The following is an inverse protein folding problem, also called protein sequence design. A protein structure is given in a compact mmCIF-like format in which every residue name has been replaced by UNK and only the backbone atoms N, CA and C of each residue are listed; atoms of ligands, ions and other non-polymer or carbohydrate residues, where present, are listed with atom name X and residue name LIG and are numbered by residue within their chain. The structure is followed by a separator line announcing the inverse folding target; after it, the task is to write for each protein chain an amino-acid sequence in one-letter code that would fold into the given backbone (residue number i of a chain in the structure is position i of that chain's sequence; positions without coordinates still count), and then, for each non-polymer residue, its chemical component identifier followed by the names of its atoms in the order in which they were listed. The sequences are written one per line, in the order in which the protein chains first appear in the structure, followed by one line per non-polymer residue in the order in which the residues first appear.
data_IF_525435612385
#
_entry.id   IF_525435612385
#
_cell.length_a   1.000
_cell.length_b   1.000
_cell.length_c   1.000
_cell.angle_alpha   90.00
_cell.angle_beta   90.00
_cell.angle_gamma   90.00
#
_symmetry.space_group_name_H-M   'P 1'
#
loop_
_entity.id
_entity.type
_entity.pdbx_description
1 polymer ?
#
# COMPACT_ATOMS: atom_id res chain seq x y z
N UNK A 1 -41.75 5.22 0.84
CA UNK A 1 -40.67 5.87 -0.48
C UNK A 1 -40.02 5.00 -0.41
N UNK A 2 -39.42 4.18 -0.94
CA UNK A 2 -38.00 3.58 -0.59
C UNK A 2 -36.98 4.46 -1.03
N UNK A 3 -35.95 4.85 -0.46
CA UNK A 3 -34.95 5.46 -1.30
C UNK A 3 -33.67 4.55 -1.64
N UNK A 4 -33.81 5.33 -3.35
CA UNK A 4 -32.73 4.04 -4.12
C UNK A 4 -31.51 5.31 -3.51
N UNK A 5 -30.57 4.43 -2.45
CA UNK A 5 -29.21 5.27 -2.57
C UNK A 5 -28.35 4.90 -3.78
N UNK A 6 -28.46 6.14 -4.34
CA UNK A 6 -27.17 5.90 -5.57
C UNK A 6 -25.70 5.98 -4.88
N UNK A 7 -24.96 4.80 -4.49
CA UNK A 7 -23.67 5.05 -4.28
C UNK A 7 -23.08 5.85 -5.52
N UNK A 8 -22.22 6.82 -5.38
CA UNK A 8 -21.43 7.76 -6.46
C UNK A 8 -20.48 6.18 -6.86
N UNK A 9 -21.12 5.83 -7.81
CA UNK A 9 -20.34 4.81 -8.91
C UNK A 9 -18.65 5.82 -9.42
N UNK A 10 -17.49 5.74 -8.28
CA UNK A 10 -16.43 6.16 -8.34
C UNK A 10 -15.54 5.62 -9.79
N UNK A 11 -15.25 6.79 -10.27
CA UNK A 11 -14.56 6.76 -12.25
C UNK A 11 -13.65 5.40 -11.62
N UNK A 12 -13.43 5.09 -12.47
CA UNK A 12 -11.83 3.69 -12.80
C UNK A 12 -10.83 5.23 -12.34
N UNK A 13 -9.76 4.83 -11.58
CA UNK A 13 -8.61 5.52 -11.50
C UNK A 13 -7.94 5.35 -12.65
N UNK A 14 -6.86 6.78 -12.12
CA UNK A 14 -5.81 7.00 -13.52
C UNK A 14 -4.54 7.42 -13.09
N UNK A 15 -4.35 7.26 -11.70
CA UNK A 15 -3.23 8.04 -10.64
C UNK A 15 -3.84 7.39 -9.74
N UNK A 16 -2.03 7.47 -9.08
CA UNK A 16 -1.83 6.47 -8.00
C UNK A 16 -1.13 7.66 -6.95
N UNK A 17 -1.36 7.66 -5.88
CA UNK A 17 -0.90 8.14 -4.58
C UNK A 17 -0.02 7.44 -3.79
N UNK A 18 1.24 7.57 -3.91
CA UNK A 18 2.49 6.74 -3.34
C UNK A 18 2.80 7.36 -1.72
N UNK A 19 2.55 6.38 -0.61
CA UNK A 19 3.15 7.68 0.86
C UNK A 19 3.83 6.53 1.45
N UNK A 20 5.19 7.40 2.02
CA UNK A 20 5.86 6.76 3.31
C UNK A 20 5.87 7.40 4.67
N UNK A 21 5.13 5.97 5.40
CA UNK A 21 4.82 6.67 7.06
C UNK A 21 6.11 6.36 7.43
N UNK A 22 6.26 6.81 8.74
CA UNK A 22 6.86 5.89 9.35
C UNK A 22 6.30 4.62 10.61
N UNK A 23 6.60 3.86 11.77
CA UNK A 23 5.55 2.88 12.69
C UNK A 23 4.53 3.97 13.08
N UNK A 24 4.72 5.11 13.33
CA UNK A 24 4.00 5.73 14.15
C UNK A 24 3.13 6.32 13.43
N UNK A 25 2.99 6.80 11.96
CA UNK A 25 2.16 7.49 11.51
C UNK A 25 2.29 8.88 11.08
N UNK A 26 3.45 9.13 11.12
CA UNK A 26 4.07 10.17 10.21
C UNK A 26 4.54 10.38 8.91
N UNK A 27 4.14 11.29 8.31
CA UNK A 27 4.29 10.74 6.80
C UNK A 27 5.43 11.33 6.72
N UNK A 28 6.39 10.72 5.87
CA UNK A 28 8.16 11.28 5.17
C UNK A 28 7.88 11.72 4.29
N UNK A 29 7.05 10.98 2.97
CA UNK A 29 7.18 10.94 1.58
C UNK A 29 5.62 10.88 1.03
N UNK A 30 5.62 11.79 0.22
CA UNK A 30 4.46 11.07 -0.85
C UNK A 30 4.68 12.25 -2.14
N UNK A 31 4.41 10.97 -3.39
CA UNK A 31 4.08 11.88 -4.62
C UNK A 31 2.77 11.33 -5.51
N UNK A 32 1.97 11.59 -6.13
CA UNK A 32 1.28 11.03 -6.92
C UNK A 32 1.22 11.21 -8.27
N UNK A 33 0.96 9.95 -9.47
CA UNK A 33 1.98 9.66 -10.61
C UNK A 33 0.82 9.46 -11.26
N UNK A 34 0.30 9.10 -12.70
CA UNK A 34 -1.14 9.18 -13.64
C UNK A 34 -0.44 8.18 -14.49
N UNK A 35 -1.27 7.51 -15.38
CA UNK A 35 -0.26 6.31 -16.11
C UNK A 35 0.19 6.64 -17.04
N UNK A 36 -0.18 8.04 -17.48
CA UNK A 36 0.87 8.53 -18.98
C UNK A 36 2.28 8.42 -18.16
N UNK A 37 2.25 9.42 -16.94
CA UNK A 37 3.86 9.68 -16.64
C UNK A 37 4.31 8.40 -16.48
N UNK A 38 3.81 7.02 -15.38
CA UNK A 38 4.15 6.21 -15.50
C UNK A 38 4.51 5.05 -16.58
N UNK A 39 3.99 4.70 -17.99
CA UNK A 39 4.29 4.52 -18.88
C UNK A 39 5.49 5.05 -19.25
N UNK A 40 5.85 6.72 -19.50
CA UNK A 40 6.66 7.34 -19.78
C UNK A 40 8.08 7.23 -19.10
N UNK A 41 7.78 7.05 -17.90
CA UNK A 41 9.02 7.10 -17.02
C UNK A 41 9.70 5.98 -16.45
N UNK A 42 8.43 4.73 -16.12
CA UNK A 42 9.01 3.44 -15.13
C UNK A 42 9.02 2.19 -16.88
N UNK A 43 9.28 1.57 -16.01
CA UNK A 43 9.95 0.08 -17.08
C UNK A 43 8.51 -0.65 -16.84
N UNK A 44 7.72 -0.68 -18.12
CA UNK A 44 6.80 -1.48 -18.26
C UNK A 44 6.75 -2.95 -18.20
N UNK A 45 5.68 -3.31 -17.76
CA UNK A 45 5.43 -4.77 -17.16
C UNK A 45 4.35 -4.72 -17.96
N UNK A 46 4.73 -6.52 -18.75
CA UNK A 46 3.19 -6.95 -19.73
C UNK A 46 3.61 -6.32 -21.09
N UNK A 47 3.43 -6.65 -21.89
CA UNK A 47 3.75 -6.79 -23.59
C UNK A 47 2.51 -6.09 -23.85
N UNK A 48 0.96 -6.34 -23.56
CA UNK A 48 -0.26 -5.96 -23.98
C UNK A 48 -0.61 -7.65 -24.82
N UNK A 49 -0.01 -8.50 -24.87
CA UNK A 49 -0.21 -9.66 -25.47
C UNK A 49 -0.06 -10.90 -24.74
N UNK A 50 0.37 -10.80 -23.83
CA UNK A 50 0.87 -11.84 -22.63
C UNK A 50 -0.64 -12.06 -21.70
N UNK A 51 -0.99 -12.77 -21.76
CA UNK A 51 -2.69 -13.02 -20.60
C UNK A 51 -1.77 -13.10 -19.26
N UNK A 52 -2.39 -12.86 -18.42
CA UNK A 52 -2.26 -13.32 -17.07
C UNK A 52 -3.56 -13.44 -16.21
N UNK A 53 -3.61 -15.03 -15.43
CA UNK A 53 -4.62 -15.06 -14.51
C UNK A 53 -4.05 -15.43 -13.45
N UNK A 54 -5.62 -15.17 -12.74
CA UNK A 54 -5.54 -15.79 -11.30
C UNK A 54 -6.22 -16.78 -11.23
N UNK A 55 -6.93 -17.56 -9.94
CA UNK A 55 -7.13 -18.93 -9.57
C UNK A 55 -8.59 -18.28 -8.52
N UNK A 56 -10.07 -18.97 -9.48
CA UNK A 56 -11.02 -18.57 -8.51
C UNK A 56 -10.98 -19.81 -7.01
N UNK A 57 -12.02 -19.41 -6.24
CA UNK A 57 -11.80 -20.82 -5.26
C UNK A 57 -12.40 -21.78 -5.69
N UNK A 58 -11.67 -22.64 -5.40
CA UNK A 58 -11.76 -24.71 -5.08
C UNK A 58 -12.95 -24.72 -4.27
N UNK A 59 -14.02 -25.30 -4.83
CA UNK A 59 -15.11 -25.66 -3.45
C UNK A 59 -14.68 -27.32 -3.42
N UNK A 60 -14.25 -28.63 -4.50
CA UNK A 60 -14.08 -29.40 -4.28
C UNK A 60 -13.53 -30.15 -3.98
N UNK A 61 -12.52 -31.27 -3.53
CA UNK A 61 -11.41 -31.85 -3.48
C UNK A 61 -10.19 -31.17 -2.88
N UNK A 62 -8.95 -31.17 -3.07
CA UNK A 62 -7.90 -30.30 -2.12
C UNK A 62 -8.23 -29.15 -3.05
N UNK A 63 -8.35 -28.28 -1.83
CA UNK A 63 -8.56 -26.40 -2.09
C UNK A 63 -7.64 -25.91 -2.69
N UNK A 64 -6.46 -26.68 -2.06
CA UNK A 64 -5.30 -25.97 -2.96
C UNK A 64 -4.82 -26.48 -4.25
N UNK A 65 -5.02 -26.74 -4.93
CA UNK A 65 -5.23 -27.22 -6.13
C UNK A 65 -3.84 -27.67 -6.81
N UNK A 66 -3.08 -28.69 -6.27
CA UNK A 66 -1.63 -28.26 -6.35
C UNK A 66 -1.68 -28.54 -7.96
N UNK A 67 -2.26 -28.72 -8.64
CA UNK A 67 -2.07 -28.68 -10.13
C UNK A 67 -2.70 -27.60 -11.06
N UNK A 68 -3.02 -26.37 -10.45
CA UNK A 68 -3.29 -25.22 -11.26
C UNK A 68 -4.28 -25.26 -12.19
N UNK A 69 -5.58 -26.11 -11.92
CA UNK A 69 -6.50 -26.68 -13.08
C UNK A 69 -8.06 -26.41 -13.05
N UNK A 70 -8.12 -25.66 -11.70
CA UNK A 70 -9.75 -25.61 -11.56
C UNK A 70 -9.63 -24.26 -11.14
N UNK A 71 -10.71 -23.57 -12.12
CA UNK A 71 -11.09 -22.12 -12.12
C UNK A 71 -10.41 -21.16 -12.21
N UNK A 72 -9.07 -21.70 -13.35
CA UNK A 72 -7.81 -20.75 -13.57
C UNK A 72 -8.58 -20.10 -14.98
N UNK A 73 -9.12 -20.94 -15.81
CA UNK A 73 -9.08 -20.01 -17.42
C UNK A 73 -10.29 -19.40 -17.21
N UNK A 74 -11.17 -18.91 -16.14
CA UNK A 74 -12.42 -18.03 -16.15
C UNK A 74 -11.93 -17.06 -15.39
N UNK A 75 -10.17 -16.95 -15.28
CA UNK A 75 -9.93 -16.07 -14.11
C UNK A 75 -9.07 -15.29 -15.20
N UNK A 76 -8.90 -15.31 -16.70
CA UNK A 76 -8.04 -14.33 -17.13
C UNK A 76 -8.22 -12.67 -16.79
N UNK A 77 -7.57 -12.31 -16.61
CA UNK A 77 -7.16 -10.67 -16.06
C UNK A 77 -7.14 -10.16 -17.15
N UNK A 78 -6.84 -10.01 -18.55
CA UNK A 78 -6.51 -10.21 -19.78
C UNK A 78 -5.20 -9.81 -20.27
N UNK A 79 -5.09 -9.49 -21.46
CA UNK A 79 -3.62 -8.91 -21.64
C UNK A 79 -3.17 -7.77 -21.38
N UNK A 80 -2.32 -7.56 -20.62
CA UNK A 80 -2.05 -6.04 -19.50
C UNK A 80 -0.81 -5.49 -19.73
N UNK A 81 -0.59 -4.54 -19.35
CA UNK A 81 0.28 -3.37 -19.66
C UNK A 81 0.27 -2.61 -18.16
N UNK A 82 1.55 -2.39 -17.52
CA UNK A 82 1.29 -1.80 -16.18
C UNK A 82 2.64 -1.62 -15.36
N UNK A 83 3.25 -0.91 -14.43
CA UNK A 83 4.45 -0.62 -14.27
C UNK A 83 4.48 -1.83 -12.12
N UNK A 84 5.44 -1.95 -12.25
CA UNK A 84 6.02 -2.91 -11.06
C UNK A 84 5.61 -2.05 -9.80
N UNK A 85 5.17 -2.86 -8.72
CA UNK A 85 4.87 -1.97 -7.36
C UNK A 85 6.49 -1.52 -6.59
N UNK A 86 7.08 -2.76 -7.03
CA UNK A 86 8.14 -2.05 -6.21
C UNK A 86 9.30 -0.15 -6.57
N UNK A 87 9.35 -0.28 -8.23
CA UNK A 87 9.35 1.00 -9.45
C UNK A 87 8.60 1.62 -8.51
N UNK A 88 7.16 2.12 -8.30
CA UNK A 88 6.55 3.05 -7.58
C UNK A 88 6.89 3.45 -5.81
N UNK A 89 7.27 2.34 -5.73
CA UNK A 89 7.52 2.35 -4.15
C UNK A 89 9.16 3.34 -4.03
N UNK A 90 9.86 3.00 -5.23
CA UNK A 90 10.95 3.58 -5.22
C UNK A 90 11.15 4.91 -5.15
N UNK A 91 9.78 5.72 -5.64
CA UNK A 91 9.43 6.86 -5.83
C UNK A 91 9.35 7.69 -4.53
N UNK A 92 9.11 6.99 -3.25
CA UNK A 92 9.20 7.63 -2.16
C UNK A 92 10.41 7.28 -0.97
N UNK A 93 11.71 6.61 -1.94
CA UNK A 93 12.48 6.40 -1.42
C UNK A 93 12.41 5.12 -0.68
N UNK A 94 11.86 3.82 -1.19
CA UNK A 94 11.41 2.19 -1.43
C UNK A 94 10.53 2.09 -0.05
N UNK A 95 11.06 0.70 0.68
CA UNK A 95 10.37 -0.28 1.66
C UNK A 95 11.33 -1.12 2.20
N UNK A 96 12.24 -0.77 3.46
CA UNK A 96 13.22 -1.83 3.83
C UNK A 96 12.39 -3.36 4.94
N UNK A 97 13.29 -4.03 4.46
CA UNK A 97 12.74 -5.09 5.37
C UNK A 97 11.96 -5.29 6.70
N UNK A 98 10.92 -5.85 6.77
CA UNK A 98 10.04 -5.41 7.66
C UNK A 98 9.06 -4.50 7.18
N UNK A 99 8.76 -3.44 6.82
CA UNK A 99 7.85 -2.39 6.01
C UNK A 99 6.58 -3.65 5.36
N UNK A 100 5.87 -2.65 5.44
CA UNK A 100 4.13 -3.14 5.39
C UNK A 100 4.12 -2.20 4.04
N UNK A 101 3.55 -2.97 3.41
CA UNK A 101 3.12 -2.07 1.90
C UNK A 101 1.34 -2.52 1.67
N UNK A 102 0.34 -0.75 1.68
CA UNK A 102 -1.19 -1.36 1.85
C UNK A 102 -1.33 -0.86 0.38
N UNK A 103 -2.34 -1.63 -0.25
CA UNK A 103 -3.01 -0.83 -1.47
C UNK A 103 -4.29 -0.67 -0.80
N UNK A 104 -4.83 0.49 -1.26
CA UNK A 104 -5.90 1.07 -1.34
C UNK A 104 -6.81 1.49 -1.91
N UNK A 105 -8.03 1.40 -2.26
CA UNK A 105 -8.82 1.71 -3.67
C UNK A 105 -9.43 2.54 -3.28
N UNK A 106 -10.13 3.88 -4.37
CA UNK A 106 -11.03 4.49 -4.01
C UNK A 106 -12.37 4.34 -3.07
N UNK A 107 -12.84 2.71 -2.90
CA UNK A 107 -14.11 2.18 -2.21
C UNK A 107 -13.33 2.30 -0.93
N UNK A 108 -12.47 2.46 -0.66
CA UNK A 108 -11.49 2.25 0.78
C UNK A 108 -11.36 0.49 1.51
N UNK A 109 -11.26 -0.17 0.44
CA UNK A 109 -10.65 -1.54 0.23
C UNK A 109 -9.41 -1.95 0.29
N UNK A 110 -8.90 -1.92 1.41
CA UNK A 110 -7.26 -2.32 1.67
C UNK A 110 -6.29 -3.86 1.54
N UNK A 111 -5.65 -3.94 0.73
CA UNK A 111 -4.76 -5.27 1.05
C UNK A 111 -3.33 -4.87 1.24
N UNK A 112 -2.77 -5.61 2.38
CA UNK A 112 -1.02 -5.16 3.01
C UNK A 112 -0.71 -6.49 2.48
N UNK A 113 0.26 -6.22 2.42
CA UNK A 113 1.65 -7.52 1.98
C UNK A 113 2.77 -6.96 2.59
N UNK A 114 3.94 -7.77 3.12
CA UNK A 114 5.22 -7.79 3.47
C UNK A 114 6.05 -7.32 2.19
N UNK A 115 7.05 -6.13 2.44
CA UNK A 115 7.37 -5.77 1.20
C UNK A 115 8.13 -7.16 0.63
N UNK A 116 8.51 -8.01 0.89
CA UNK A 116 9.23 -8.97 0.47
C UNK A 116 9.21 -9.78 -0.51
N UNK A 117 7.34 -9.64 -0.45
CA UNK A 117 6.61 -10.18 -1.82
C UNK A 117 6.70 -9.24 -3.23
N UNK A 118 7.09 -8.28 -2.80
CA UNK A 118 7.69 -6.38 -3.87
C UNK A 118 8.64 -6.78 -4.12
N UNK A 119 9.49 -6.79 -3.49
CA UNK A 119 11.40 -6.40 -3.53
C UNK A 119 11.77 -7.81 -3.84
N UNK A 120 11.11 -9.55 -3.70
CA UNK A 120 11.82 -10.55 -3.80
C UNK A 120 10.48 -11.23 -3.94
N UNK A 121 10.16 -11.29 -4.99
CA UNK A 121 8.75 -12.04 -5.19
C UNK A 121 9.39 -13.59 -5.57
N UNK A 122 8.91 -14.58 -5.03
CA UNK A 122 9.35 -15.99 -5.78
C UNK A 122 8.86 -16.08 -7.30
N UNK A 123 9.62 -16.90 -8.07
CA UNK A 123 9.24 -17.02 -9.80
C UNK A 123 7.41 -17.38 -9.62
N UNK A 124 6.99 -18.25 -8.90
CA UNK A 124 5.73 -18.95 -8.78
C UNK A 124 4.74 -17.46 -8.83
N UNK A 125 4.99 -16.90 -7.76
CA UNK A 125 3.92 -15.03 -7.56
C UNK A 125 4.54 -14.48 -8.83
N UNK A 126 5.91 -14.47 -9.20
CA UNK A 126 6.33 -13.72 -10.29
C UNK A 126 6.15 -11.80 -9.84
N UNK A 127 6.15 -10.69 -10.56
CA UNK A 127 6.40 -9.66 -10.33
C UNK A 127 4.98 -8.95 -9.83
N UNK A 128 4.74 -8.36 -8.88
CA UNK A 128 3.22 -7.66 -8.48
C UNK A 128 3.46 -6.34 -8.82
N UNK A 129 3.14 -5.41 -10.25
CA UNK A 129 2.75 -4.83 -10.25
C UNK A 129 1.04 -4.46 -10.59
N UNK A 130 0.74 -3.06 -10.87
CA UNK A 130 -0.60 -2.23 -11.31
C UNK A 130 -0.72 -2.39 -12.85
N UNK A 131 -1.77 -2.72 -13.40
CA UNK A 131 -2.26 -2.63 -14.62
C UNK A 131 -2.98 -1.32 -14.82
N UNK A 132 -2.79 -0.83 -15.95
CA UNK A 132 -3.19 0.62 -16.33
C UNK A 132 -3.78 0.34 -17.47
N UNK A 133 -3.39 -1.02 -18.17
CA UNK A 133 -4.38 -1.05 -19.90
C UNK A 133 -4.42 -2.55 -20.09
N UNK A 134 -5.29 -2.79 -20.69
CA UNK A 134 -5.89 -4.18 -20.85
C UNK A 134 -5.88 -3.87 -22.53
N UNK A 135 -5.53 -5.04 -23.55
CA UNK A 135 -5.94 -5.20 -24.53
C UNK A 135 -7.16 -5.04 -24.86
N UNK A 136 -7.92 -5.61 -23.96
CA UNK A 136 -9.59 -5.48 -24.51
C UNK A 136 -10.49 -3.92 -24.34
N UNK A 137 -9.85 -3.54 -22.97
CA UNK A 137 -10.52 -1.93 -23.10
C UNK A 137 -9.55 -0.92 -23.55
N UNK A 138 -8.05 -1.18 -23.82
CA UNK A 138 -7.32 0.15 -23.48
C UNK A 138 -6.59 0.28 -22.34
N UNK A 139 -6.16 1.67 -22.48
CA UNK A 139 -5.84 2.38 -20.91
C UNK A 139 -7.12 2.32 -20.25
N UNK A 140 -6.91 2.79 -18.78
CA UNK A 140 -8.21 4.17 -17.83
C UNK A 140 -8.18 5.32 -18.41
N UNK A 141 -8.91 5.77 -18.30
CA UNK A 141 -10.51 5.36 -17.44
C UNK A 141 -11.35 4.53 -18.72
N UNK A 142 -10.80 4.08 -19.90
CA UNK A 142 -11.69 3.05 -20.63
C UNK A 142 -10.85 1.33 -20.17
N UNK A 143 -9.96 1.45 -19.56
CA UNK A 143 -10.38 0.15 -18.96
C UNK A 143 -11.01 0.06 -17.02
N UNK A 144 -12.22 -0.40 -17.36
CA UNK A 144 -13.13 -0.22 -15.83
C UNK A 144 -12.86 -0.46 -14.71
N UNK A 145 -12.45 -1.07 -14.71
CA UNK A 145 -11.48 -1.99 -13.34
C UNK A 145 -10.17 -0.53 -13.00
N UNK A 146 -10.12 -0.06 -13.78
CA UNK A 146 -9.19 0.90 -13.13
C UNK A 146 -7.69 1.03 -13.02
N UNK A 147 -7.08 1.30 -12.25
CA UNK A 147 -5.59 0.75 -12.00
C UNK A 147 -6.12 -0.09 -10.90
N UNK A 148 -5.48 -1.41 -11.39
CA UNK A 148 -5.60 -3.24 -10.90
C UNK A 148 -4.47 -3.74 -10.28
N UNK A 149 -4.70 -4.21 -8.78
CA UNK A 149 -3.38 -5.15 -8.61
C UNK A 149 -3.25 -6.46 -9.17
N UNK A 150 -2.45 -6.48 -9.31
CA UNK A 150 -1.80 -7.84 -10.55
C UNK A 150 -0.70 -8.53 -10.25
N UNK A 151 -0.64 -9.99 -10.90
CA UNK A 151 0.66 -10.60 -10.81
C UNK A 151 1.09 -11.28 -11.42
N UNK A 152 2.50 -11.42 -11.91
CA UNK A 152 2.69 -12.17 -13.83
C UNK A 152 2.64 -13.30 -13.19
N UNK A 153 2.72 -14.21 -12.54
CA UNK A 153 2.82 -15.75 -12.09
C UNK A 153 3.75 -16.28 -13.33
N UNK A 154 3.97 -17.43 -13.20
CA UNK A 154 5.13 -18.71 -13.71
C UNK A 154 4.00 -19.50 -14.52
N UNK A 155 4.26 -19.67 -15.23
CA UNK A 155 3.81 -21.42 -15.96
C UNK A 155 4.17 -22.44 -15.80
N UNK A 156 4.66 -22.84 -14.50
CA UNK A 156 5.12 -23.89 -14.16
C UNK A 156 4.20 -25.36 -13.24
N UNK A 157 2.92 -25.02 -13.11
CA UNK A 157 1.71 -25.55 -12.85
C UNK A 157 0.86 -26.04 -13.60
N UNK A 158 -0.10 -25.34 -14.15
CA UNK A 158 -1.03 -25.13 -15.10
C UNK A 158 -0.83 -26.07 -16.19
N UNK A 159 -1.68 -26.84 -16.70
CA UNK A 159 -1.66 -27.82 -17.75
C UNK A 159 -1.70 -26.93 -18.98
N UNK A 160 -2.07 -25.62 -19.08
CA UNK A 160 -1.91 -24.42 -20.71
C UNK A 160 -1.02 -24.10 -20.43
N UNK A 161 0.16 -23.68 -19.64
CA UNK A 161 1.33 -23.14 -20.28
C UNK A 161 1.04 -21.71 -20.13
N UNK A 162 0.12 -20.79 -19.60
CA UNK A 162 -0.71 -19.89 -19.33
C UNK A 162 0.33 -19.03 -17.88
N UNK A 163 0.74 -17.78 -17.97
CA UNK A 163 0.61 -17.33 -16.51
C UNK A 163 0.08 -16.80 -15.66
N UNK A 164 -0.03 -17.75 -14.88
CA UNK A 164 -0.80 -17.70 -13.53
C UNK A 164 -0.17 -17.20 -12.11
N UNK A 165 -1.00 -16.81 -11.34
CA UNK A 165 -0.88 -17.02 -9.94
C UNK A 165 -1.85 -17.95 -9.29
N UNK A 166 -1.67 -18.99 -8.76
CA UNK A 166 -2.80 -19.54 -8.60
C UNK A 166 -2.71 -19.94 -6.84
N UNK A 167 -3.46 -20.99 -6.49
CA UNK A 167 -3.82 -21.01 -4.80
C UNK A 167 -2.66 -21.50 -4.68
N UNK A 168 -2.24 -22.70 -5.46
CA UNK A 168 -0.81 -23.45 -4.97
C UNK A 168 0.48 -22.77 -5.29
N UNK A 169 0.24 -21.64 -5.96
CA UNK A 169 1.90 -20.43 -5.43
C UNK A 169 1.37 -19.97 -4.27
N UNK A 170 0.51 -19.12 -4.39
CA UNK A 170 -0.14 -18.06 -3.02
C UNK A 170 0.45 -19.33 -2.16
N UNK A 171 0.02 -20.55 -1.66
CA UNK A 171 0.55 -21.13 -0.67
C UNK A 171 1.68 -21.72 -0.09
N UNK A 172 2.81 -21.95 -1.61
CA UNK A 172 4.16 -22.19 -1.99
C UNK A 172 4.70 -20.94 -1.53
N UNK A 173 4.35 -19.48 -1.72
CA UNK A 173 5.18 -18.15 -1.66
C UNK A 173 4.66 -17.68 -0.88
N UNK A 174 3.39 -17.50 -0.24
CA UNK A 174 3.06 -16.17 1.23
C UNK A 174 3.09 -17.28 2.23
N UNK A 175 3.54 -16.08 3.29
CA UNK A 175 3.31 -17.02 4.69
C UNK A 175 1.64 -17.48 4.71
N UNK A 176 1.34 -18.38 6.00
CA UNK A 176 0.40 -18.23 5.75
C UNK A 176 -0.78 -17.72 6.32
N UNK A 177 -0.93 -16.93 7.36
CA UNK A 177 -0.90 -15.37 7.60
C UNK A 177 -2.04 -14.58 6.49
N UNK A 178 -1.05 -14.65 5.20
CA UNK A 178 -1.59 -13.44 4.25
C UNK A 178 -2.48 -14.26 3.11
N UNK A 179 -2.61 -15.76 3.10
CA UNK A 179 -3.13 -16.32 2.71
C UNK A 179 -4.67 -15.74 2.39
N UNK A 180 -5.24 -15.71 1.44
CA UNK A 180 -6.18 -15.27 1.30
C UNK A 180 -7.73 -16.55 0.82
N UNK A 181 -8.48 -15.85 2.02
CA UNK A 181 -9.97 -16.72 1.81
C UNK A 181 -10.80 -16.26 1.36
N UNK A 182 -11.92 -16.71 0.25
CA UNK A 182 -13.17 -16.35 0.03
C UNK A 182 -14.18 -16.91 0.89
N UNK A 183 -15.04 -16.18 1.02
CA UNK A 183 -16.18 -16.48 2.37
C UNK A 183 -15.11 -16.93 3.42
N UNK A 184 -13.72 -16.79 3.91
CA UNK A 184 -13.15 -17.27 5.34
C UNK A 184 -12.53 -18.40 5.07
N UNK A 185 -12.90 -19.46 3.71
CA UNK A 185 -12.78 -20.79 3.92
C UNK A 185 -12.51 -21.39 3.06
N UNK A 186 -12.47 -20.73 1.52
CA UNK A 186 -11.96 -21.12 0.13
C UNK A 186 -10.87 -20.39 -0.50
N UNK A 187 -9.22 -20.85 -0.80
CA UNK A 187 -8.64 -19.94 -0.95
C UNK A 187 -8.63 -19.63 -2.21
N UNK A 188 -7.94 -18.40 -2.84
CA UNK A 188 -8.35 -17.73 -4.01
C UNK A 188 -7.51 -16.29 -4.10
N UNK A 189 -6.56 -16.59 -5.46
CA UNK A 189 -5.66 -15.01 -5.33
C UNK A 189 -6.26 -14.36 -6.17
N UNK A 190 -7.55 -14.60 -7.33
CA UNK A 190 -8.77 -13.59 -7.69
C UNK A 190 -9.00 -12.66 -6.54
N UNK A 191 -9.25 -13.08 -4.85
CA UNK A 191 -9.31 -12.30 -4.14
C UNK A 191 -8.33 -11.15 -3.95
N UNK A 192 -6.80 -11.55 -4.19
CA UNK A 192 -5.92 -10.29 -3.95
C UNK A 192 -5.73 -8.90 -4.77
N UNK A 193 -6.77 -9.22 -6.27
CA UNK A 193 -6.49 -8.42 -7.20
C UNK A 193 -7.69 -7.40 -7.19
N UNK A 194 -6.74 -6.07 -6.41
CA UNK A 194 -8.15 -5.19 -5.87
C UNK A 194 -7.74 -4.39 -6.71
N UNK A 195 -9.25 -3.93 -7.14
CA UNK A 195 -9.33 -3.01 -8.12
C UNK A 195 -9.37 -1.23 -8.21
N UNK A 196 -9.26 -0.46 -8.71
CA UNK A 196 -9.33 0.99 -8.63
C UNK A 196 -8.62 1.78 -7.48
N UNK A 197 -7.60 0.81 -7.45
CA UNK A 197 -5.90 1.35 -6.67
C UNK A 197 -6.14 3.03 -7.00
N UNK A 198 -6.23 3.93 -5.81
CA UNK A 198 -6.00 5.18 -5.34
C UNK A 198 -4.58 5.43 -4.71
N UNK A 199 -4.61 4.51 -3.83
CA UNK A 199 -3.02 4.82 -2.83
C UNK A 199 -1.94 3.23 -2.70
N UNK A 200 -1.01 3.90 -2.96
CA UNK A 200 -0.27 2.48 -2.16
C UNK A 200 0.30 3.27 -0.35
N UNK A 201 0.12 2.67 0.24
CA UNK A 201 0.94 3.28 1.63
C UNK A 201 2.17 1.94 2.02
N UNK A 202 3.20 2.81 2.19
CA UNK A 202 4.16 1.97 3.17
C UNK A 202 4.47 2.24 4.50
N UNK A 203 4.15 1.45 5.00
CA UNK A 203 4.39 1.90 6.58
C UNK A 203 5.74 1.18 7.06
N UNK A 204 6.53 1.84 7.23
CA UNK A 204 7.95 1.44 8.23
C UNK A 204 7.95 0.73 9.10
N UNK A 205 8.69 -0.37 9.71
CA UNK A 205 8.59 -1.15 10.18
C UNK A 205 9.92 -0.46 11.84
N UNK A 206 10.77 0.25 11.28
CA UNK A 206 11.82 0.64 11.89
C UNK A 206 11.16 1.90 12.60
N UNK A 207 11.47 1.87 13.97
CA UNK A 207 10.71 3.67 14.45
C UNK A 207 11.57 4.45 13.77
N UNK A 208 10.89 6.02 14.01
CA UNK A 208 12.22 6.73 13.90
C UNK A 208 12.83 7.27 14.38
N UNK A 209 13.78 7.10 14.05
CA UNK A 209 15.24 7.53 15.18
C UNK A 209 15.29 8.33 16.16
N UNK A 210 14.85 9.13 16.91
CA UNK A 210 14.62 10.50 17.68
C UNK A 210 15.08 10.92 17.16
N UNK A 211 14.36 12.38 16.65
CA UNK A 211 14.53 13.99 16.23
C UNK A 211 15.18 13.99 17.37
N UNK A 212 16.73 14.53 17.79
CA UNK A 212 17.58 15.20 18.58
C UNK A 212 16.52 16.39 19.55
N UNK A 213 16.00 15.47 20.50
CA UNK A 213 15.71 16.72 21.95
C UNK A 213 16.16 17.60 21.61
N UNK A 214 15.81 18.45 20.97
CA UNK A 214 15.92 19.83 21.19
C UNK A 214 15.80 20.23 23.08
N UNK A 215 16.87 20.16 23.43
CA UNK A 215 17.15 20.54 25.07
C UNK A 215 17.02 22.18 25.06
N UNK A 216 15.70 21.98 25.61
CA UNK A 216 15.50 23.23 25.87
C UNK A 216 15.93 24.35 26.48
N UNK A 217 17.25 24.92 26.52
CA UNK A 217 17.93 25.50 27.16
C UNK A 217 17.38 26.68 27.83
N UNK A 218 16.81 26.75 29.70
CA UNK A 218 16.17 27.35 29.89
C UNK A 218 16.64 28.70 29.68
N UNK A 219 15.24 29.83 29.57
CA UNK A 219 15.26 30.80 29.22
C UNK A 219 15.56 31.69 30.57
N UNK A 220 16.65 32.22 31.04
CA UNK A 220 16.90 33.03 32.39
C UNK A 220 15.26 33.60 32.35
N UNK A 221 14.40 33.33 33.40
CA UNK A 221 13.14 33.88 33.63
C UNK A 221 14.08 35.47 34.38
N UNK A 222 14.01 36.35 34.13
CA UNK A 222 14.24 37.99 34.70
C UNK A 222 13.03 37.74 35.45
N UNK A 223 12.71 37.61 36.77
CA UNK A 223 11.95 37.76 37.80
C UNK A 223 12.02 39.67 38.01
N UNK A 224 11.35 40.29 37.86
CA UNK A 224 10.97 41.33 37.95
C UNK A 224 10.69 41.84 39.90
N UNK A 225 11.52 42.35 40.41
CA UNK A 225 11.39 42.21 41.70
C UNK A 225 10.96 43.70 42.14
N UNK A 226 9.86 43.96 42.53
CA UNK A 226 8.91 45.00 42.86
C UNK A 226 9.17 45.29 44.35
N UNK A 227 10.45 45.97 44.62
CA UNK A 227 10.48 46.68 46.08
C UNK A 227 9.65 47.74 46.53
N UNK A 228 8.70 47.09 47.19
CA UNK A 228 7.81 48.39 48.29
C UNK A 228 8.76 48.21 49.32
N UNK A 229 9.34 49.03 49.07
CA UNK A 229 9.92 50.10 51.11
C UNK A 229 8.60 50.62 51.03
N UNK A 230 8.38 49.99 52.66
CA UNK A 230 7.42 50.35 53.70
C UNK A 230 8.29 51.28 55.04
N UNK A 231 7.82 52.10 54.63
CA UNK A 231 8.31 53.18 55.83
C UNK A 231 7.79 53.18 57.35
N UNK A 232 8.69 52.50 58.28
CA UNK A 232 8.17 52.70 59.78
C UNK A 232 10.11 52.95 60.07
N UNK A 233 9.91 54.11 60.89
CA UNK A 233 8.92 54.64 62.09
C UNK A 233 10.06 53.88 63.31
N UNK A 234 11.27 54.88 63.68
CA UNK A 234 11.54 53.92 65.32
C UNK A 234 12.06 55.68 65.32
N UNK A 235 11.02 56.18 67.09
CA UNK A 235 11.75 56.92 67.72
C UNK A 235 12.71 56.56 68.79
N UNK A 236 13.43 57.07 69.22
CA UNK A 236 13.91 57.80 70.98
C UNK A 236 15.00 58.26 71.21
N UNK A 237 15.38 59.43 70.92
CA UNK A 237 15.48 60.32 72.44
C UNK A 237 17.07 60.02 72.70
N UNK A 238 18.06 60.56 72.86
CA UNK A 238 18.60 61.59 74.02
C UNK A 238 20.13 62.49 73.75
N UNK A 239 20.00 63.91 73.54
CA UNK A 239 20.76 64.57 74.71
C UNK A 239 22.51 65.57 73.73
N UNK A 240 22.28 66.77 74.68
CA UNK A 240 23.29 67.45 74.76
C UNK A 240 23.92 68.35 73.51
N UNK A 241 24.21 69.84 72.81
CA UNK A 241 24.29 70.58 74.10
C UNK A 241 23.52 71.87 73.35
#
# INVERSE_FOLDING_TARGET
MIGLFFGAASAATTEVTIEKYTAEGILLNTTTVDYQWMEAHLPVVGDGITHYYLQGPVFEGDLWDPTESVNVETKDMGALKGTAVKDLCELVGGAAEGDKITFIAADGLKKTFPQKYIYHPEPAMGTVFLSWYSKEDGYVPEYYTGIRLMFTGDTSLNPWGYHVFGVADEKATMDEQDWYYYSGKYPTTTGLSVQNIETISIVSSVQAKGQPETTSVPSPSFSLLICILGVFGAVLLFRKL
#
